data_IF_499494006011
#
_entry.id   IF_499494006011
#
_cell.length_a   1.000
_cell.length_b   1.000
_cell.length_c   1.000
_cell.angle_alpha   90.00
_cell.angle_beta   90.00
_cell.angle_gamma   90.00
#
_symmetry.space_group_name_H-M   'P 1'
#
loop_
_entity.id
_entity.type
_entity.pdbx_description
1 polymer ?
#
# COMPACT_ATOMS: atom_id res chain seq x y z
N UNK A 1 8.24 -16.12 9.47
CA UNK A 1 8.77 -17.45 8.77
C UNK A 1 7.98 -18.25 8.19
N UNK A 2 7.73 -19.33 9.42
CA UNK A 2 6.56 -20.02 9.19
C UNK A 2 5.50 -20.18 8.55
N UNK A 3 4.82 -19.07 8.29
CA UNK A 3 3.97 -19.23 7.50
C UNK A 3 4.56 -18.80 5.93
N UNK A 4 5.15 -17.99 5.87
CA UNK A 4 6.00 -18.22 4.69
C UNK A 4 6.68 -19.51 4.01
N UNK A 5 7.23 -20.25 4.78
CA UNK A 5 8.23 -21.41 4.51
C UNK A 5 6.32 -22.25 4.22
N UNK A 6 5.67 -22.21 4.67
CA UNK A 6 4.07 -23.19 4.74
C UNK A 6 3.52 -22.63 3.02
N UNK A 7 3.55 -21.64 2.69
CA UNK A 7 2.92 -21.54 1.65
C UNK A 7 4.03 -21.26 0.53
N UNK A 8 5.38 -21.23 0.73
CA UNK A 8 6.06 -20.93 -0.70
C UNK A 8 7.14 -22.23 -0.48
N UNK A 9 6.78 -23.00 0.26
CA UNK A 9 7.77 -24.58 0.22
C UNK A 9 8.82 -24.11 1.45
N UNK A 10 9.47 -22.78 0.83
CA UNK A 10 10.71 -22.15 1.49
C UNK A 10 10.88 -21.23 2.05
N UNK A 11 11.45 -20.30 2.71
CA UNK A 11 11.67 -18.66 2.73
C UNK A 11 12.22 -18.36 1.42
N UNK A 12 12.96 -18.88 0.45
CA UNK A 12 13.04 -18.34 -0.92
C UNK A 12 12.29 -18.51 -1.89
N UNK A 13 11.34 -19.58 -1.62
CA UNK A 13 10.36 -20.15 -2.24
C UNK A 13 8.65 -18.80 -2.38
N UNK A 14 8.54 -18.49 -1.03
CA UNK A 14 8.19 -17.92 -0.62
C UNK A 14 8.80 -16.19 -0.90
N UNK A 15 9.96 -16.29 -1.12
CA UNK A 15 10.30 -14.22 -1.41
C UNK A 15 10.35 -14.11 -2.98
N UNK A 16 10.23 -15.28 -3.42
CA UNK A 16 9.95 -15.80 -4.93
C UNK A 16 8.94 -15.09 -5.55
N UNK A 17 7.43 -15.26 -4.88
CA UNK A 17 6.37 -15.25 -4.60
C UNK A 17 6.15 -13.78 -4.60
N UNK A 18 6.44 -13.21 -3.53
CA UNK A 18 6.66 -11.95 -3.33
C UNK A 18 7.54 -10.87 -4.41
N UNK A 19 8.22 -11.74 -4.79
CA UNK A 19 8.98 -10.55 -5.85
C UNK A 19 8.18 -10.68 -7.07
N UNK A 20 7.62 -12.10 -7.73
CA UNK A 20 6.41 -11.95 -8.84
C UNK A 20 5.04 -10.65 -8.18
N UNK A 21 4.66 -11.09 -7.09
CA UNK A 21 3.57 -9.60 -6.63
C UNK A 21 4.02 -8.38 -6.83
N UNK A 22 5.53 -8.00 -6.43
CA UNK A 22 5.58 -6.41 -6.26
C UNK A 22 5.86 -6.49 -8.23
N UNK A 23 6.69 -7.41 -9.18
CA UNK A 23 6.60 -6.91 -10.69
C UNK A 23 5.47 -6.61 -10.98
N UNK A 24 4.44 -7.43 -10.82
CA UNK A 24 2.74 -7.68 -10.97
C UNK A 24 2.07 -6.10 -10.78
N UNK A 25 2.75 -5.26 -9.52
CA UNK A 25 1.89 -3.84 -9.20
C UNK A 25 2.55 -3.05 -9.63
N UNK A 26 3.91 -3.71 -10.78
CA UNK A 26 4.64 -2.36 -11.13
C UNK A 26 5.77 -1.61 -10.31
N UNK A 27 6.55 -2.74 -9.38
CA UNK A 27 6.93 -2.17 -8.58
C UNK A 27 8.57 -2.52 -8.63
N UNK A 28 8.74 -1.31 -9.65
CA UNK A 28 10.55 -1.46 -10.30
C UNK A 28 11.49 -1.55 -9.68
N UNK A 29 11.72 -0.99 -8.32
CA UNK A 29 12.77 -1.11 -7.37
C UNK A 29 13.15 -1.62 -6.25
N UNK A 30 11.95 -2.48 -6.24
CA UNK A 30 12.02 -3.46 -5.12
C UNK A 30 12.62 -5.13 -5.26
N UNK A 31 12.77 -5.52 -4.13
CA UNK A 31 13.82 -6.72 -4.09
C UNK A 31 13.62 -7.55 -3.21
N UNK A 32 12.80 -8.56 -2.74
CA UNK A 32 12.72 -8.92 -1.70
C UNK A 32 13.66 -10.36 -1.73
N UNK A 33 14.53 -10.47 -0.66
CA UNK A 33 15.10 -11.60 0.34
C UNK A 33 14.87 -12.39 1.08
N UNK A 34 14.00 -12.01 2.16
CA UNK A 34 13.11 -11.65 3.39
C UNK A 34 11.96 -12.04 3.40
N UNK A 35 11.22 -13.11 4.13
CA UNK A 35 9.71 -12.77 4.21
C UNK A 35 9.34 -12.16 5.38
N UNK A 36 10.21 -11.40 5.88
CA UNK A 36 10.24 -11.33 7.51
C UNK A 36 10.57 -9.26 7.49
N UNK A 37 11.60 -8.92 6.53
CA UNK A 37 11.94 -7.71 6.14
C UNK A 37 13.18 -7.14 6.83
N UNK A 38 13.75 -8.71 7.34
CA UNK A 38 15.56 -8.48 8.01
C UNK A 38 16.42 -8.43 6.70
N UNK A 39 17.73 -7.16 7.18
CA UNK A 39 18.67 -7.41 5.92
C UNK A 39 18.67 -8.00 5.31
N UNK A 40 19.58 -8.42 4.21
CA UNK A 40 19.95 -9.64 3.39
C UNK A 40 20.50 -9.09 1.74
N UNK A 41 21.47 -9.68 1.65
CA UNK A 41 21.81 -9.66 0.16
C UNK A 41 22.25 -11.21 -0.15
N UNK A 42 22.13 -11.10 -1.66
CA UNK A 42 22.54 -12.89 -2.56
C UNK A 42 23.09 -12.05 -3.90
N UNK A 43 24.18 -13.02 -4.43
CA UNK A 43 24.65 -13.16 -5.66
C UNK A 43 23.95 -13.54 -6.21
N UNK A 44 23.28 -12.95 -7.52
CA UNK A 44 22.54 -13.38 -8.86
C UNK A 44 23.42 -13.05 -10.18
N UNK A 45 23.96 -13.71 -11.06
CA UNK A 45 24.32 -13.75 -12.51
C UNK A 45 25.38 -12.63 -12.04
N UNK A 46 26.30 -12.82 -10.60
CA UNK A 46 27.57 -11.79 -10.47
C UNK A 46 27.60 -10.50 -10.13
N UNK A 47 26.28 -10.30 -9.98
CA UNK A 47 25.56 -8.90 -9.07
C UNK A 47 24.92 -9.36 -7.69
N UNK A 48 25.66 -8.57 -7.18
CA UNK A 48 25.08 -8.35 -5.35
C UNK A 48 23.43 -7.45 -5.53
N UNK A 49 22.69 -8.23 -5.46
CA UNK A 49 20.69 -7.83 -4.99
C UNK A 49 20.77 -8.10 -3.52
N UNK A 50 20.35 -6.64 -3.43
CA UNK A 50 20.36 -6.41 -1.63
C UNK A 50 18.76 -6.16 -1.17
N UNK A 51 18.12 -6.91 -0.12
CA UNK A 51 16.69 -6.55 -0.01
C UNK A 51 16.19 -4.90 0.15
N UNK A 52 15.63 -4.78 -0.76
CA UNK A 52 15.58 -3.21 -0.69
C UNK A 52 14.07 -2.67 -1.26
N UNK A 53 13.53 -1.73 -1.23
CA UNK A 53 12.61 -1.27 -1.65
C UNK A 53 12.07 0.48 -1.83
N UNK A 54 11.22 1.23 -2.30
CA UNK A 54 11.28 2.51 -2.25
C UNK A 54 9.88 3.07 -1.73
N UNK A 55 10.06 4.16 -1.38
CA UNK A 55 8.81 4.83 -0.74
C UNK A 55 7.59 4.57 -1.73
N UNK A 56 7.91 5.10 -3.12
CA UNK A 56 6.47 4.21 -3.86
C UNK A 56 6.49 3.26 -4.09
N UNK A 57 7.14 1.75 -4.01
CA UNK A 57 6.70 0.63 -4.12
C UNK A 57 6.30 0.22 -2.86
N UNK A 58 6.51 0.60 -1.38
CA UNK A 58 5.69 0.49 -0.38
C UNK A 58 4.41 1.06 -0.47
N UNK A 59 4.15 2.52 -1.24
CA UNK A 59 3.04 2.58 -1.31
C UNK A 59 1.92 2.29 -2.17
N UNK A 60 2.25 1.65 -3.44
CA UNK A 60 2.04 0.65 -4.02
C UNK A 60 1.07 -0.90 -3.28
N UNK A 61 2.32 -1.29 -2.97
CA UNK A 61 2.06 -2.88 -2.24
C UNK A 61 0.49 -2.23 -1.16
N UNK A 62 1.10 -1.39 -0.53
CA UNK A 62 -0.54 -0.49 0.65
C UNK A 62 -1.61 -0.41 -0.04
N UNK A 63 -1.51 0.38 -1.58
CA UNK A 63 -2.63 0.30 -2.07
C UNK A 63 -3.84 -0.89 -2.28
N UNK A 64 -2.30 -1.76 -3.01
CA UNK A 64 -3.11 -3.10 -3.51
C UNK A 64 -3.88 -4.02 -2.45
N UNK A 65 -3.36 -4.22 -0.86
CA UNK A 65 -3.62 -4.94 -0.14
C UNK A 65 -4.79 -4.09 0.46
N UNK A 66 -5.24 -2.49 0.51
CA UNK A 66 -6.46 -2.19 1.11
C UNK A 66 -7.09 -1.87 0.34
N UNK A 67 -7.13 -2.17 -1.25
CA UNK A 67 -8.18 -1.68 -1.86
C UNK A 67 -8.46 -2.68 -3.53
N UNK A 68 -7.30 -3.14 -3.71
CA UNK A 68 -7.36 -3.77 -5.11
C UNK A 68 -7.65 -5.84 -4.75
N UNK A 69 -6.83 -6.31 -3.76
CA UNK A 69 -6.92 -7.17 -3.19
C UNK A 69 -8.24 -8.00 -2.89
N UNK A 70 -8.54 -9.26 -3.12
CA UNK A 70 -10.12 -10.09 -2.99
C UNK A 70 -9.42 -10.01 -1.39
N UNK A 71 -8.37 -9.84 -0.73
CA UNK A 71 -8.42 -10.21 0.57
C UNK A 71 -8.06 -9.25 1.54
N UNK A 72 -8.62 -7.91 0.91
CA UNK A 72 -8.35 -6.59 1.82
C UNK A 72 -9.30 -6.36 2.77
N UNK A 73 -10.49 -7.01 3.27
CA UNK A 73 -11.07 -7.05 3.75
C UNK A 73 -10.20 -8.03 5.56
N UNK A 74 -9.68 -9.01 5.10
CA UNK A 74 -9.07 -9.95 5.72
C UNK A 74 -8.03 -9.36 6.33
N UNK A 75 -7.07 -8.38 5.27
CA UNK A 75 -6.21 -7.34 5.77
C UNK A 75 -6.31 -6.33 6.47
N UNK A 76 -7.18 -5.61 6.31
CA UNK A 76 -7.78 -4.74 7.12
C UNK A 76 -8.16 -4.86 8.77
N UNK A 77 -8.66 -6.25 8.92
CA UNK A 77 -8.88 -6.85 10.61
C UNK A 77 -7.89 -6.97 10.69
N UNK A 78 -6.92 -7.74 10.29
CA UNK A 78 -5.76 -8.01 10.91
C UNK A 78 -4.88 -7.45 11.04
N UNK A 79 -4.85 -5.89 10.28
CA UNK A 79 -3.74 -5.08 10.64
C UNK A 79 -4.39 -3.83 11.86
N UNK A 80 -5.60 -3.77 11.80
CA UNK A 80 -6.26 -2.98 12.30
C UNK A 80 -6.83 -3.53 14.25
N UNK A 81 -6.38 -5.15 14.33
CA UNK A 81 -6.89 -5.66 15.23
C UNK A 81 -5.79 -5.24 16.67
N UNK A 82 -5.68 -4.62 17.74
CA UNK A 82 -5.24 -3.81 18.58
C UNK A 82 -4.54 -4.30 19.61
N UNK A 83 -5.03 -5.81 19.87
CA UNK A 83 -4.80 -6.87 20.61
C UNK A 83 -5.13 -8.28 20.25
N UNK A 84 -4.51 -9.38 20.77
CA UNK A 84 -5.14 -10.61 20.35
C UNK A 84 -4.00 -11.05 21.59
N UNK A 85 -4.50 -12.44 22.19
CA UNK A 85 -4.50 -13.49 22.81
C UNK A 85 -4.68 -14.75 22.31
N UNK A 86 -3.77 -16.04 22.42
CA UNK A 86 -4.45 -17.02 21.81
C UNK A 86 -3.09 -18.32 22.84
N UNK A 87 -3.59 -19.38 22.51
CA UNK A 87 -3.01 -20.36 23.46
C UNK A 87 -2.39 -21.58 22.27
N UNK A 88 -1.05 -22.26 22.94
CA UNK A 88 -0.27 -23.75 22.03
C UNK A 88 -2.12 -24.53 22.69
N UNK A 89 -1.78 -25.18 21.31
CA UNK A 89 -2.81 -26.44 21.10
C UNK A 89 -3.16 -27.35 22.12
N UNK A 90 -2.12 -27.58 22.94
CA UNK A 90 -2.03 -28.32 24.09
C UNK A 90 -2.51 -27.59 25.71
N UNK A 91 -2.64 -26.10 25.23
CA UNK A 91 -2.88 -25.19 26.30
C UNK A 91 -1.64 -24.99 27.32
N UNK A 92 -0.46 -25.34 27.01
CA UNK A 92 0.28 -25.40 28.16
C UNK A 92 0.81 -23.33 27.94
N UNK A 93 0.77 -23.20 26.93
CA UNK A 93 1.26 -21.60 26.95
C UNK A 93 0.26 -20.85 25.93
N UNK A 94 0.53 -19.58 26.74
CA UNK A 94 -0.90 -18.65 26.43
C UNK A 94 0.33 -17.17 26.04
N UNK A 95 0.14 -16.72 24.89
CA UNK A 95 0.66 -15.00 24.24
C UNK A 95 0.01 -14.43 24.37
N UNK A 96 -0.17 -13.05 24.59
CA UNK A 96 -0.45 -12.06 23.91
C UNK A 96 0.16 -11.05 23.15
N UNK A 97 -0.38 -10.64 21.86
CA UNK A 97 -0.21 -10.13 21.40
C UNK A 97 -0.65 -8.06 21.18
N UNK A 98 -0.06 -7.36 20.99
CA UNK A 98 -0.42 -5.92 20.65
C UNK A 98 0.22 -5.53 19.50
N UNK A 99 -0.74 -4.38 18.77
CA UNK A 99 -0.34 -4.14 17.55
C UNK A 99 0.80 -2.81 17.67
N UNK A 100 1.79 -2.80 17.18
CA UNK A 100 2.98 -2.06 17.07
C UNK A 100 2.45 -0.50 16.49
N UNK A 101 1.19 -0.17 15.64
CA UNK A 101 1.07 0.51 14.68
C UNK A 101 0.21 1.50 15.65
N UNK A 102 0.91 2.69 16.42
CA UNK A 102 0.48 3.54 17.11
C UNK A 102 -0.99 4.55 16.64
N UNK A 103 0.07 4.85 15.41
CA UNK A 103 -0.92 5.72 14.04
C UNK A 103 -2.74 5.31 14.15
N UNK A 104 -2.98 4.06 14.71
CA UNK A 104 -4.50 4.21 14.06
C UNK A 104 -5.19 4.23 15.78
N UNK A 105 -4.65 4.95 16.76
CA UNK A 105 -5.10 6.20 17.66
C UNK A 105 -5.05 7.53 17.68
N UNK A 106 -3.48 7.53 16.85
CA UNK A 106 -3.49 8.93 16.73
C UNK A 106 -3.92 9.83 15.49
N UNK A 107 -4.55 9.28 14.75
CA UNK A 107 -5.67 10.21 13.56
C UNK A 107 -6.98 9.24 13.24
N UNK A 108 -8.29 10.14 13.19
CA UNK A 108 -9.07 9.61 12.98
C UNK A 108 -9.61 9.26 11.30
N UNK A 109 -9.95 7.94 10.85
CA UNK A 109 -9.56 7.66 9.82
C UNK A 109 -8.58 6.55 9.52
N UNK A 110 -7.19 6.28 10.72
CA UNK A 110 -6.26 5.98 10.08
C UNK A 110 -6.62 4.12 9.81
N UNK A 111 -6.66 3.52 8.80
CA UNK A 111 -7.21 2.46 8.18
C UNK A 111 -6.02 1.32 8.58
N UNK A 112 -4.62 1.22 8.47
CA UNK A 112 -3.70 0.05 8.32
C UNK A 112 -2.62 0.62 8.53
N UNK A 113 -1.55 0.07 8.27
CA UNK A 113 0.00 0.44 8.33
C UNK A 113 0.71 -0.71 8.80
N UNK A 114 2.23 -0.95 8.55
CA UNK A 114 3.47 -1.33 8.71
C UNK A 114 4.59 -0.83 9.58
N UNK A 115 5.31 -0.76 10.40
CA UNK A 115 6.39 -0.49 11.14
C UNK A 115 7.25 -1.15 10.78
N UNK A 116 8.81 -0.66 10.46
CA UNK A 116 9.62 -2.04 10.03
C UNK A 116 11.45 -0.82 10.69
N UNK A 117 12.23 -1.63 11.81
CA UNK A 117 13.39 -0.94 11.75
C UNK A 117 14.32 -2.25 11.82
N UNK A 118 15.43 -1.83 10.73
CA UNK A 118 16.53 -2.20 10.86
C UNK A 118 17.76 -1.56 11.27
N UNK A 119 18.77 -1.75 11.50
CA UNK A 119 20.63 -0.85 12.02
C UNK A 119 20.79 0.16 10.65
N UNK A 120 20.16 -0.87 9.11
CA UNK A 120 20.78 0.28 7.83
C UNK A 120 19.49 1.04 7.80
N UNK A 121 18.42 0.26 7.37
CA UNK A 121 16.99 0.93 7.22
C UNK A 121 17.00 1.90 8.19
N UNK A 122 17.01 2.38 9.26
CA UNK A 122 16.65 2.67 10.27
C UNK A 122 15.12 3.00 10.78
N UNK A 123 14.80 3.89 10.98
CA UNK A 123 12.88 3.50 11.02
C UNK A 123 11.77 3.62 9.93
N UNK A 124 11.13 2.82 9.44
CA UNK A 124 10.36 2.69 8.40
C UNK A 124 8.78 2.84 8.84
N UNK A 125 8.11 2.91 7.90
CA UNK A 125 6.59 3.22 7.91
C UNK A 125 5.61 3.36 6.99
N UNK A 126 5.11 2.42 6.17
CA UNK A 126 4.16 2.72 5.63
C UNK A 126 2.38 2.81 6.36
N UNK A 127 2.01 3.33 5.86
CA UNK A 127 0.43 3.75 6.62
C UNK A 127 -0.53 4.10 5.60
N UNK A 128 -2.23 3.89 5.90
CA UNK A 128 -3.08 4.21 5.29
C UNK A 128 -4.02 5.10 6.37
N UNK A 129 -4.76 5.90 5.76
CA UNK A 129 -5.88 6.78 6.30
C UNK A 129 -7.38 6.66 5.52
N UNK A 130 -7.93 6.93 5.84
CA UNK A 130 -9.71 7.14 4.98
C UNK A 130 -10.22 8.01 5.72
N UNK A 131 -10.77 9.20 5.23
CA UNK A 131 -11.25 10.71 5.72
C UNK A 131 -12.13 11.37 4.64
N UNK A 132 -13.32 11.82 4.98
CA UNK A 132 -14.00 12.77 4.38
C UNK A 132 -14.29 12.31 2.81
N UNK A 133 -14.21 10.72 2.91
CA UNK A 133 -14.15 10.24 0.80
C UNK A 133 -13.14 10.01 0.57
N UNK A 134 -11.93 10.27 1.07
CA UNK A 134 -10.46 10.18 0.35
C UNK A 134 -9.32 9.44 1.22
N UNK A 135 -8.48 8.72 0.69
CA UNK A 135 -7.60 7.61 0.81
C UNK A 135 -6.72 8.47 0.64
N UNK A 136 -5.67 8.44 2.05
CA UNK A 136 -4.41 8.59 1.57
C UNK A 136 -3.25 7.73 2.28
N UNK A 137 -2.02 7.51 1.18
CA UNK A 137 -0.99 6.49 1.71
C UNK A 137 0.24 7.20 2.23
N UNK A 138 0.79 7.28 3.15
CA UNK A 138 2.38 7.84 3.46
C UNK A 138 3.24 6.57 3.69
N UNK A 139 4.14 6.48 2.90
CA UNK A 139 5.39 5.64 2.75
C UNK A 139 6.66 6.24 3.60
N UNK A 140 7.39 6.06 4.70
CA UNK A 140 8.18 6.60 5.20
C UNK A 140 9.39 5.93 5.49
N UNK A 141 10.67 6.25 4.79
CA UNK A 141 12.11 5.20 5.05
C UNK A 141 13.13 5.71 5.56
N UNK A 142 13.88 5.15 6.29
CA UNK A 142 14.79 6.03 6.91
C UNK A 142 14.79 7.16 7.69
N UNK A 143 13.13 7.36 8.97
CA UNK A 143 13.04 8.27 9.01
C UNK A 143 12.89 8.06 10.84
N UNK A 144 14.13 8.51 11.00
CA UNK A 144 15.01 8.00 11.94
C UNK A 144 15.88 7.00 12.70
N UNK A 145 16.57 7.00 13.84
CA UNK A 145 17.19 6.02 14.25
C UNK A 145 17.08 6.27 15.63
N UNK A 146 17.62 5.21 16.73
CA UNK A 146 17.44 4.66 18.09
C UNK A 146 16.82 6.02 18.82
N UNK A 147 17.00 6.69 18.56
CA UNK A 147 16.80 8.07 19.63
C UNK A 147 15.53 9.01 18.78
N UNK A 148 15.25 8.37 17.78
CA UNK A 148 14.22 9.92 17.29
C UNK A 148 13.37 8.45 17.00
N UNK A 149 12.98 7.23 17.26
CA UNK A 149 11.80 6.62 16.99
C UNK A 149 10.79 7.07 16.73
N UNK A 150 10.39 8.12 17.06
CA UNK A 150 8.73 9.04 17.59
C UNK A 150 8.77 9.92 15.70
N UNK A 151 9.82 10.15 15.25
CA UNK A 151 9.89 11.26 14.10
C UNK A 151 8.96 10.00 12.88
N UNK A 152 8.69 8.60 12.96
CA UNK A 152 7.66 8.55 12.19
C UNK A 152 6.50 8.50 12.04
N UNK A 153 5.28 9.01 13.44
CA UNK A 153 4.61 9.38 13.80
C UNK A 153 4.21 10.82 13.14
N UNK A 154 5.32 11.98 13.62
CA UNK A 154 5.42 13.12 13.62
C UNK A 154 4.94 13.17 12.09
N UNK A 155 6.07 12.63 10.94
CA UNK A 155 6.16 13.16 9.71
C UNK A 155 4.66 12.46 9.15
N UNK A 156 4.41 11.13 10.05
CA UNK A 156 3.14 10.69 9.10
C UNK A 156 1.71 12.02 9.04
N UNK A 157 1.54 12.64 10.54
CA UNK A 157 0.70 13.06 10.87
C UNK A 157 0.83 14.06 9.68
N UNK A 158 2.26 14.68 9.95
CA UNK A 158 2.18 16.18 8.90
C UNK A 158 1.91 15.86 7.35
N UNK A 159 2.31 14.41 6.91
CA UNK A 159 2.23 14.32 5.46
C UNK A 159 0.38 14.13 5.07
N UNK A 160 -0.21 13.83 6.31
CA UNK A 160 -1.72 13.04 6.21
C UNK A 160 -2.86 14.32 6.26
N UNK A 161 -2.33 15.06 6.83
CA UNK A 161 -3.15 16.57 7.30
C UNK A 161 -2.30 17.44 5.63
N UNK A 162 -1.13 17.29 5.64
CA UNK A 162 -1.63 17.85 3.90
C UNK A 162 -2.11 17.73 2.90
N UNK A 163 -2.00 16.30 3.20
CA UNK A 163 -3.29 15.39 1.80
C UNK A 163 -4.69 16.06 2.31
N UNK A 164 -4.99 15.80 3.38
CA UNK A 164 -6.19 16.15 3.69
C UNK A 164 -6.97 18.24 3.44
N UNK A 165 -5.62 19.03 3.76
CA UNK A 165 -5.87 20.20 4.20
C UNK A 165 -6.05 20.32 2.50
N UNK A 166 -5.42 20.24 0.98
CA UNK A 166 -4.91 20.31 -0.02
C UNK A 166 -5.19 19.85 -1.35
N UNK A 167 -5.95 18.40 -0.90
CA UNK A 167 -6.41 17.95 -1.87
C UNK A 167 -8.00 17.56 -1.77
N UNK A 168 -8.76 18.00 -2.95
CA UNK A 168 -9.98 17.20 -3.15
C UNK A 168 -10.58 16.60 -4.17
N UNK A 169 -11.69 15.69 -4.00
CA UNK A 169 -11.87 15.85 -6.03
C UNK A 169 -12.69 16.67 -6.29
N UNK A 170 -12.52 16.82 -7.72
CA UNK A 170 -13.21 17.39 -8.49
C UNK A 170 -13.69 16.65 -9.80
N UNK A 171 -14.60 17.46 -10.10
CA UNK A 171 -15.44 16.67 -10.89
C UNK A 171 -14.78 17.53 -12.25
N UNK A 172 -13.83 16.96 -13.16
CA UNK A 172 -13.27 17.72 -13.87
C UNK A 172 -13.81 17.46 -15.77
N UNK A 173 -14.49 16.43 -15.43
CA UNK A 173 -15.48 16.03 -16.73
C UNK A 173 -16.63 17.84 -17.44
N UNK A 174 -16.58 17.93 -18.40
CA UNK A 174 -17.44 18.97 -18.57
C UNK A 174 -18.14 18.45 -20.14
N UNK A 175 -19.47 18.20 -20.10
CA UNK A 175 -20.35 17.98 -21.26
C UNK A 175 -19.59 18.93 -22.27
N UNK A 176 -19.30 18.20 -23.18
CA UNK A 176 -19.10 19.23 -24.23
C UNK A 176 -20.27 19.39 -25.24
N UNK A 177 -20.62 20.30 -25.54
CA UNK A 177 -22.03 19.92 -26.70
C UNK A 177 -21.22 20.53 -28.13
N UNK A 178 -21.24 19.58 -28.33
CA UNK A 178 -20.89 19.43 -30.33
C UNK A 178 -21.89 19.97 -30.92
N UNK A 179 -21.66 21.13 -31.57
CA UNK A 179 -22.30 21.83 -32.64
C UNK A 179 -22.76 20.60 -33.52
N UNK A 180 -24.44 21.29 -34.02
CA UNK A 180 -24.78 20.25 -34.97
C UNK A 180 -23.92 20.18 -36.67
N UNK A 181 -23.42 19.38 -36.86
CA UNK A 181 -22.97 19.42 -38.58
C UNK A 181 -24.06 19.06 -39.10
N UNK A 182 -24.05 20.28 -40.36
CA UNK A 182 -25.03 19.85 -41.49
C UNK A 182 -24.46 19.04 -42.45
N UNK A 183 -24.88 17.97 -42.81
CA UNK A 183 -24.53 16.97 -43.81
C UNK A 183 -25.43 16.78 -44.93
N UNK A 184 -25.18 17.15 -46.27
CA UNK A 184 -25.74 17.00 -47.58
C UNK A 184 -25.92 15.23 -47.70
N UNK A 185 -27.28 14.98 -47.64
CA UNK A 185 -27.75 14.09 -47.93
C UNK A 185 -28.26 12.85 -46.73
N UNK A 186 -27.69 13.71 -45.64
CA UNK A 186 -27.98 12.95 -44.25
C UNK A 186 -29.30 11.93 -43.95
N UNK A 187 -28.91 11.02 -44.09
CA UNK A 187 -30.51 9.90 -43.70
C UNK A 187 -31.38 10.56 -43.06
N UNK A 188 -31.18 10.88 -41.83
CA UNK A 188 -32.61 11.55 -41.06
C UNK A 188 -32.96 12.69 -42.23
N UNK A 189 -34.65 12.95 -42.38
CA UNK A 189 -34.91 14.15 -43.20
C UNK A 189 -34.49 15.42 -42.55
N UNK A 190 -34.02 15.48 -41.05
CA UNK A 190 -33.70 16.60 -40.51
C UNK A 190 -32.20 17.67 -41.07
N UNK A 191 -31.45 16.51 -41.69
CA UNK A 191 -29.95 16.92 -42.28
C UNK A 191 -29.17 17.29 -41.24
N UNK A 192 -29.73 16.80 -39.70
CA UNK A 192 -28.25 17.13 -38.90
C UNK A 192 -27.70 15.42 -38.32
N UNK A 193 -26.53 15.20 -38.16
CA UNK A 193 -25.76 14.26 -37.61
C UNK A 193 -25.69 15.10 -36.04
N UNK A 194 -25.34 13.79 -35.40
CA UNK A 194 -24.87 14.17 -34.16
C UNK A 194 -23.84 13.24 -33.76
N UNK A 195 -22.41 14.15 -33.16
CA UNK A 195 -21.87 13.87 -32.93
C UNK A 195 -22.21 12.70 -31.15
N UNK A 196 -21.44 11.77 -31.08
CA UNK A 196 -21.70 10.98 -29.38
C UNK A 196 -20.17 10.72 -29.61
N UNK A 197 -19.50 11.15 -27.85
CA UNK A 197 -18.36 10.72 -27.50
C UNK A 197 -18.87 9.11 -26.37
N UNK A 198 -18.07 8.31 -27.09
CA UNK A 198 -18.13 7.15 -25.99
C UNK A 198 -16.55 7.29 -25.09
N UNK A 199 -16.88 7.25 -24.11
CA UNK A 199 -15.85 7.51 -22.74
C UNK A 199 -15.76 6.01 -21.69
#
# INVERSE_FOLDING_TARGET
>A
VAIAEHIGGSVEGFANLMNQKARDLGCKDTYFITPNGLDASKQIDGEEKIHSTTARDLARIMKYCITESEKSEDFLIITRTVSRSFSTIDGKSNYGVNNHNAFLSMMEGALSGKTGFTSSAGYCYVGALTRDGKTYIVALLACGWPNNKTYKWSDTRKLMNYGLDNFQYQNVWQEISLPKLPVKNAAPKNGNLYAATDI
#
